data_IF_768973967398
#
_entry.id   IF_768973967398
#
_cell.length_a   1.000
_cell.length_b   1.000
_cell.length_c   1.000
_cell.angle_alpha   90.00
_cell.angle_beta   90.00
_cell.angle_gamma   90.00
#
_symmetry.space_group_name_H-M   'P 1'
#
loop_
_entity.id
_entity.type
_entity.pdbx_description
1 polymer ?
#
# COMPACT_ATOMS: atom_id res chain seq x y z
N UNK A 1 6.40 -44.35 -30.74
CA UNK A 1 7.85 -45.01 -30.48
C UNK A 1 8.94 -43.74 -31.01
N UNK A 2 9.33 -42.73 -30.37
CA UNK A 2 10.97 -43.10 -30.21
C UNK A 2 11.42 -42.14 -29.41
N UNK A 3 12.00 -42.79 -27.85
CA UNK A 3 12.41 -41.82 -26.65
C UNK A 3 13.59 -40.84 -27.12
N UNK A 4 13.76 -39.84 -27.19
CA UNK A 4 15.16 -39.04 -27.08
C UNK A 4 14.99 -38.93 -26.29
N UNK A 5 16.49 -39.27 -25.18
CA UNK A 5 16.97 -38.97 -24.15
C UNK A 5 17.10 -37.51 -24.14
N UNK A 6 16.77 -36.56 -23.21
CA UNK A 6 17.49 -35.19 -22.90
C UNK A 6 18.33 -35.73 -21.94
N UNK A 7 19.89 -35.37 -22.60
CA UNK A 7 21.20 -35.68 -21.58
C UNK A 7 21.47 -34.50 -20.82
N UNK A 8 21.95 -34.87 -19.58
CA UNK A 8 22.46 -34.11 -18.70
C UNK A 8 22.18 -32.56 -18.57
N UNK A 9 22.15 -32.08 -17.64
CA UNK A 9 21.44 -30.98 -16.77
C UNK A 9 22.68 -30.25 -16.23
N UNK A 10 24.17 -29.85 -16.91
CA UNK A 10 24.57 -28.91 -16.15
C UNK A 10 24.11 -28.13 -15.44
N UNK A 11 23.92 -28.55 -13.81
CA UNK A 11 23.35 -27.20 -12.49
C UNK A 11 24.66 -26.70 -12.48
N UNK A 12 24.57 -25.48 -13.09
CA UNK A 12 25.28 -24.31 -13.00
C UNK A 12 24.97 -23.83 -11.12
N UNK A 13 25.97 -24.50 -10.18
CA UNK A 13 26.20 -24.29 -8.65
C UNK A 13 26.21 -22.62 -8.67
N UNK A 14 25.78 -21.84 -8.88
CA UNK A 14 25.23 -20.60 -8.61
C UNK A 14 25.87 -20.59 -7.01
N UNK A 15 26.95 -20.19 -6.58
CA UNK A 15 27.29 -19.90 -5.65
C UNK A 15 26.20 -18.94 -4.83
N UNK A 16 25.93 -19.03 -3.53
CA UNK A 16 25.26 -18.17 -3.05
C UNK A 16 25.54 -16.72 -3.22
N UNK A 17 25.52 -15.55 -4.12
CA UNK A 17 26.03 -14.71 -3.85
C UNK A 17 25.50 -14.33 -2.60
N UNK A 18 26.68 -13.96 -1.92
CA UNK A 18 26.90 -12.84 -0.99
C UNK A 18 25.29 -11.55 -1.39
N UNK A 19 24.08 -11.61 -0.52
CA UNK A 19 23.07 -10.80 -1.02
C UNK A 19 23.97 -9.40 -0.15
N UNK A 20 24.75 -8.62 -1.09
CA UNK A 20 25.44 -7.79 -0.19
C UNK A 20 24.18 -6.73 0.10
N UNK A 21 23.63 -7.03 1.12
CA UNK A 21 22.55 -6.19 2.02
C UNK A 21 23.26 -5.17 2.52
N UNK A 22 23.88 -4.13 1.24
CA UNK A 22 24.72 -3.43 1.45
C UNK A 22 23.39 -2.11 1.53
N UNK A 23 23.83 -1.34 2.87
CA UNK A 23 22.84 0.14 3.27
C UNK A 23 22.66 1.13 1.42
N UNK A 24 21.96 0.25 0.75
CA UNK A 24 21.29 1.05 -0.62
C UNK A 24 20.23 1.92 -0.21
N UNK A 25 20.01 2.12 0.93
CA UNK A 25 18.41 3.17 1.09
C UNK A 25 18.63 4.67 0.19
N UNK A 26 19.79 4.92 -0.39
CA UNK A 26 19.60 6.33 -0.97
C UNK A 26 18.95 6.06 -3.02
N UNK A 27 17.44 6.34 -2.50
CA UNK A 27 17.21 6.74 -3.68
C UNK A 27 16.82 5.76 -4.67
N UNK A 28 16.15 4.63 -4.06
CA UNK A 28 15.21 3.70 -5.35
C UNK A 28 14.49 4.40 -6.04
N UNK A 29 15.08 4.40 -7.71
CA UNK A 29 14.50 4.83 -8.71
C UNK A 29 14.12 3.48 -9.55
N UNK A 30 12.85 2.93 -10.08
CA UNK A 30 12.79 2.12 -11.17
C UNK A 30 13.34 2.54 -12.57
N UNK A 31 13.90 1.60 -13.15
CA UNK A 31 14.04 2.06 -14.70
C UNK A 31 13.34 2.06 -15.47
N UNK A 32 13.19 3.35 -16.68
CA UNK A 32 11.97 3.34 -17.12
C UNK A 32 12.45 2.41 -18.41
N UNK A 33 10.74 1.72 -18.20
CA UNK A 33 10.71 0.55 -19.23
C UNK A 33 10.68 1.22 -20.96
N UNK A 34 10.73 2.73 -21.45
CA UNK A 34 10.37 3.36 -22.35
C UNK A 34 12.03 4.61 -22.23
N UNK A 35 13.08 4.45 -22.24
CA UNK A 35 14.19 5.38 -21.86
C UNK A 35 14.13 6.34 -22.77
N UNK A 36 13.94 5.76 -23.81
CA UNK A 36 14.02 7.43 -25.32
C UNK A 36 12.81 7.98 -25.22
N UNK A 37 11.67 7.37 -24.74
CA UNK A 37 10.80 8.52 -24.76
C UNK A 37 10.14 9.25 -23.56
N UNK A 38 10.25 10.62 -24.09
CA UNK A 38 9.63 11.69 -23.18
C UNK A 38 9.33 11.31 -22.21
N UNK A 39 8.89 11.92 -20.90
CA UNK A 39 7.95 11.69 -19.80
C UNK A 39 6.96 12.58 -19.86
N UNK A 40 5.57 12.42 -20.19
CA UNK A 40 4.06 13.57 -20.03
C UNK A 40 4.63 14.42 -19.33
N UNK A 41 5.09 14.35 -18.46
CA UNK A 41 4.76 15.30 -17.16
C UNK A 41 3.88 15.89 -16.47
N UNK A 42 3.35 16.73 -15.81
CA UNK A 42 2.36 16.79 -15.53
C UNK A 42 1.69 16.65 -14.32
N UNK A 43 0.44 16.78 -13.92
CA UNK A 43 0.16 16.92 -12.53
C UNK A 43 -0.93 15.93 -12.28
N UNK A 44 -1.10 15.22 -10.95
CA UNK A 44 -1.98 14.39 -10.68
C UNK A 44 -2.83 14.43 -9.31
N UNK A 45 -4.06 14.58 -9.04
CA UNK A 45 -4.62 14.92 -7.78
C UNK A 45 -4.54 16.76 -7.94
N UNK A 46 -4.16 17.29 -8.71
CA UNK A 46 -4.67 18.63 -8.55
C UNK A 46 -5.72 19.18 -8.28
N UNK A 47 -6.87 18.46 -8.28
CA UNK A 47 -8.49 18.55 -7.46
C UNK A 47 -8.40 17.05 -7.43
N UNK A 48 -9.58 17.10 -6.50
CA UNK A 48 -10.10 15.66 -5.75
C UNK A 48 -10.87 14.88 -6.46
N UNK A 49 -11.55 15.69 -7.82
CA UNK A 49 -12.29 14.65 -8.62
C UNK A 49 -11.22 14.43 -10.19
N UNK A 50 -10.32 14.77 -10.38
CA UNK A 50 -9.45 14.62 -10.74
C UNK A 50 -8.92 12.58 -10.64
N UNK A 51 -9.49 12.50 -9.55
CA UNK A 51 -8.76 11.27 -9.22
C UNK A 51 -10.12 10.27 -9.17
N UNK A 52 -10.78 9.35 -9.56
CA UNK A 52 -12.06 8.72 -9.57
C UNK A 52 -11.46 6.90 -9.56
N UNK A 53 -11.92 6.45 -8.31
CA UNK A 53 -11.59 4.62 -8.00
C UNK A 53 -13.11 4.02 -7.62
N UNK A 54 -13.42 3.25 -8.68
CA UNK A 54 -14.46 2.17 -8.64
C UNK A 54 -13.81 0.95 -8.14
N UNK A 55 -14.40 0.62 -7.03
CA UNK A 55 -14.10 -1.25 -6.94
C UNK A 55 -14.71 -1.96 -7.40
N UNK A 56 -13.92 -2.87 -8.11
CA UNK A 56 -14.39 -3.68 -8.38
C UNK A 56 -15.11 -5.30 -7.62
N UNK A 57 -16.16 -5.70 -7.77
CA UNK A 57 -15.96 -6.83 -6.30
C UNK A 57 -15.48 -7.93 -6.40
N UNK A 58 -15.60 -8.60 -5.61
CA UNK A 58 -14.91 -9.98 -5.32
C UNK A 58 -16.23 -11.14 -6.29
N UNK A 59 -17.12 -11.00 -6.42
CA UNK A 59 -18.29 -11.56 -6.35
C UNK A 59 -19.14 -10.70 -6.41
N UNK A 60 -20.78 -10.83 -6.81
CA UNK A 60 -21.64 -10.72 -7.20
C UNK A 60 -22.71 -10.86 -6.28
N UNK A 61 -23.20 -9.76 -5.56
CA UNK A 61 -24.45 -10.73 -4.62
C UNK A 61 -25.45 -11.56 -4.62
N UNK A 62 -26.05 -12.11 -4.49
CA UNK A 62 -27.05 -12.99 -4.31
C UNK A 62 -28.55 -12.88 -4.53
N UNK A 63 -28.61 -11.47 -4.22
CA UNK A 63 -29.98 -10.48 -4.10
C UNK A 63 -30.77 -10.90 -2.93
N UNK A 64 -30.47 -11.81 -2.09
CA UNK A 64 -30.94 -12.58 -0.72
C UNK A 64 -29.91 -12.33 0.65
N UNK A 65 -30.39 -12.47 1.58
CA UNK A 65 -29.30 -13.03 3.09
C UNK A 65 -29.66 -11.45 4.16
N UNK A 66 -28.73 -11.87 5.23
CA UNK A 66 -28.75 -10.77 6.47
C UNK A 66 -28.35 -9.75 6.22
N UNK A 67 -27.27 -9.49 5.16
CA UNK A 67 -26.74 -8.56 5.18
C UNK A 67 -26.92 -7.77 4.11
N UNK A 68 -27.16 -6.18 4.33
CA UNK A 68 -27.39 -5.40 3.11
C UNK A 68 -25.95 -4.77 2.62
N UNK A 69 -26.17 -5.05 1.30
CA UNK A 69 -25.11 -4.33 0.58
C UNK A 69 -25.43 -2.88 0.09
N UNK A 70 -24.30 -1.82 0.72
CA UNK A 70 -24.67 -0.65 0.07
C UNK A 70 -23.49 -0.18 -0.29
N UNK A 71 -23.76 0.15 -1.82
CA UNK A 71 -22.41 0.71 -2.50
C UNK A 71 -22.30 2.34 -2.78
N UNK A 72 -21.46 2.93 -2.39
CA UNK A 72 -22.08 4.06 -1.88
C UNK A 72 -20.91 5.16 -3.54
N UNK A 73 -20.71 5.72 -3.82
CA UNK A 73 -19.83 7.32 -3.86
C UNK A 73 -19.87 8.22 -3.05
N UNK A 74 -18.26 8.64 -2.60
CA UNK A 74 -17.84 9.54 -1.48
C UNK A 74 -16.73 10.54 -2.24
N UNK A 75 -16.77 11.24 -1.43
CA UNK A 75 -15.94 12.89 -2.05
C UNK A 75 -15.07 13.35 -0.92
N UNK A 76 -13.58 13.57 -1.13
CA UNK A 76 -12.86 13.65 -0.40
C UNK A 76 -12.88 13.62 0.92
N UNK A 77 -13.08 12.43 1.89
CA UNK A 77 -13.26 11.40 2.52
C UNK A 77 -13.24 10.05 2.64
N UNK A 78 -11.83 9.80 4.09
CA UNK A 78 -11.93 8.45 4.19
C UNK A 78 -12.96 7.52 4.09
N UNK A 79 -12.58 6.01 4.07
CA UNK A 79 -13.28 5.22 4.32
C UNK A 79 -14.09 5.06 5.48
N UNK A 80 -12.68 5.03 6.29
CA UNK A 80 -13.32 5.22 8.12
C UNK A 80 -14.70 6.06 8.00
N UNK A 81 -14.45 7.47 7.60
CA UNK A 81 -15.60 8.72 8.10
C UNK A 81 -16.67 7.96 6.96
N UNK A 82 -16.83 7.17 5.84
CA UNK A 82 -18.23 7.05 5.10
C UNK A 82 -18.85 5.63 6.61
N UNK A 83 -17.83 4.51 6.63
CA UNK A 83 -18.27 3.84 7.86
C UNK A 83 -19.02 4.34 8.80
N UNK A 84 -18.29 5.07 9.39
CA UNK A 84 -18.76 5.73 10.50
C UNK A 84 -19.92 6.22 10.41
N UNK A 85 -20.29 7.34 9.32
CA UNK A 85 -21.47 7.64 8.82
C UNK A 85 -22.51 6.92 8.64
N UNK A 86 -22.22 5.66 7.89
CA UNK A 86 -23.38 4.85 7.69
C UNK A 86 -23.43 3.49 8.82
N UNK A 87 -22.50 3.62 9.73
CA UNK A 87 -22.98 2.91 11.21
C UNK A 87 -24.12 3.93 12.01
N UNK A 88 -23.70 5.21 12.34
CA UNK A 88 -24.38 6.26 12.52
C UNK A 88 -25.80 5.88 12.31
N UNK A 89 -26.24 6.14 10.84
CA UNK A 89 -27.50 6.27 9.75
C UNK A 89 -27.85 5.07 10.06
N UNK A 90 -27.30 3.77 10.52
CA UNK A 90 -28.24 2.55 10.45
C UNK A 90 -28.26 2.17 11.95
N UNK A 91 -28.07 2.57 12.77
CA UNK A 91 -28.23 2.80 14.19
C UNK A 91 -27.26 1.66 14.68
N UNK A 92 -26.42 1.32 14.02
CA UNK A 92 -25.36 0.18 14.33
C UNK A 92 -23.90 0.27 15.07
N UNK A 93 -22.75 -0.47 15.62
CA UNK A 93 -21.71 0.09 16.02
C UNK A 93 -21.11 -0.22 14.64
N UNK A 94 -20.25 0.80 14.56
CA UNK A 94 -19.08 1.09 13.49
C UNK A 94 -18.46 -0.49 13.01
N UNK A 95 -18.03 -1.30 13.85
CA UNK A 95 -17.24 -2.24 13.65
C UNK A 95 -18.12 -3.78 12.83
N UNK A 96 -19.43 -3.56 13.11
CA UNK A 96 -20.46 -4.10 12.11
C UNK A 96 -20.34 -3.53 11.04
N UNK A 97 -20.10 -2.75 10.43
CA UNK A 97 -20.03 -2.32 9.23
C UNK A 97 -18.55 -2.90 8.10
N UNK A 98 -19.17 -3.70 7.40
CA UNK A 98 -18.29 -4.34 6.81
C UNK A 98 -17.50 -3.70 5.63
N UNK A 99 -16.42 -3.77 4.84
CA UNK A 99 -15.94 -3.22 3.85
C UNK A 99 -14.32 -4.00 3.05
N UNK A 100 -14.15 -4.29 1.91
CA UNK A 100 -13.10 -5.10 1.02
C UNK A 100 -11.54 -4.12 1.85
N UNK A 101 -11.47 -2.68 1.22
CA UNK A 101 -10.37 -2.21 1.22
C UNK A 101 -10.51 -0.49 1.72
N UNK A 102 -9.61 -0.12 2.23
CA UNK A 102 -9.60 1.43 1.80
C UNK A 102 -9.28 1.95 0.55
N UNK A 103 -10.07 3.33 0.54
CA UNK A 103 -9.95 4.05 -0.39
C UNK A 103 -9.57 5.53 -0.23
N UNK A 104 -8.39 5.81 -1.08
CA UNK A 104 -8.04 7.21 -1.37
C UNK A 104 -8.89 7.99 -0.86
N UNK A 105 -8.52 9.61 0.39
CA UNK A 105 -9.26 10.17 0.55
C UNK A 105 -9.48 11.52 -0.48
N UNK A 106 -8.41 11.89 -1.15
CA UNK A 106 -8.46 13.02 -2.24
C UNK A 106 -8.63 12.60 -3.19
N UNK A 107 -10.00 11.62 -3.37
CA UNK A 107 -10.47 11.35 -4.81
C UNK A 107 -12.24 11.62 -5.06
N UNK A 108 -12.86 10.87 -5.92
CA UNK A 108 -14.09 10.62 -5.50
C UNK A 108 -13.92 8.85 -5.94
N UNK A 109 -14.99 8.12 -4.62
CA UNK A 109 -14.75 6.74 -4.99
C UNK A 109 -15.85 6.09 -4.47
N UNK A 110 -16.10 5.25 -5.65
CA UNK A 110 -17.17 4.06 -5.15
C UNK A 110 -16.71 2.95 -4.73
N UNK A 111 -17.27 2.29 -3.36
CA UNK A 111 -17.07 1.30 -2.75
C UNK A 111 -18.60 0.78 -2.29
N UNK A 112 -18.61 -0.95 -1.81
CA UNK A 112 -19.56 -1.32 -1.14
C UNK A 112 -19.34 -1.85 0.50
N UNK A 113 -20.08 -1.37 1.05
CA UNK A 113 -20.24 -1.59 2.68
C UNK A 113 -21.21 -2.33 2.86
N UNK A 114 -20.77 -3.49 3.92
CA UNK A 114 -22.01 -4.46 4.23
C UNK A 114 -22.79 -4.43 5.89
N UNK A 115 -24.13 -4.48 6.01
CA UNK A 115 -24.62 -3.72 7.13
C UNK A 115 -25.36 -5.21 7.75
N UNK A 116 -25.22 -5.69 8.95
CA UNK A 116 -26.60 -6.88 9.34
C UNK A 116 -27.56 -6.01 9.88
N UNK A 117 -28.82 -5.55 8.68
CA UNK A 117 -29.86 -5.49 8.84
C UNK A 117 -31.13 -6.03 8.62
N UNK A 118 -32.62 -6.03 9.53
CA UNK A 118 -33.64 -6.44 8.70
C UNK A 118 -34.33 -5.50 7.24
N UNK A 119 -34.26 -3.81 7.76
CA UNK A 119 -34.49 -2.89 7.15
C UNK A 119 -33.95 -1.95 6.56
N UNK A 120 -34.18 -1.59 5.46
CA UNK A 120 -33.58 -0.65 4.63
C UNK A 120 -33.95 0.86 4.37
N UNK A 121 -35.07 0.75 5.59
CA UNK A 121 -35.86 2.31 5.56
C UNK A 121 -34.68 3.18 5.76
N UNK A 122 -33.44 3.28 6.63
CA UNK A 122 -33.24 4.19 6.93
C UNK A 122 -31.85 4.78 5.50
N UNK A 123 -31.67 3.99 4.75
CA UNK A 123 -30.48 4.32 3.63
C UNK A 123 -30.97 5.39 2.45
N UNK A 124 -31.92 6.32 2.64
CA UNK A 124 -31.84 7.07 2.09
C UNK A 124 -31.34 8.73 2.98
N UNK A 125 -31.58 8.11 4.39
CA UNK A 125 -30.67 9.10 5.32
C UNK A 125 -29.17 9.04 5.19
N UNK A 126 -28.92 8.18 4.08
CA UNK A 126 -27.18 7.76 3.89
C UNK A 126 -26.53 9.40 3.47
N UNK A 127 -27.03 9.53 2.35
CA UNK A 127 -26.95 10.35 1.33
C UNK A 127 -26.86 12.11 2.20
N UNK A 128 -25.74 13.12 2.07
CA UNK A 128 -25.15 13.90 2.11
C UNK A 128 -24.32 14.74 1.77
N UNK A 129 -23.97 15.92 1.34
CA UNK A 129 -22.81 16.30 0.49
C UNK A 129 -21.57 15.94 -0.02
N UNK A 130 -21.67 14.94 0.58
CA UNK A 130 -20.12 14.13 0.25
C UNK A 130 -20.54 12.64 0.27
N UNK A 131 -21.34 12.52 0.24
CA UNK A 131 -21.51 10.74 0.05
C UNK A 131 -23.04 10.01 -0.63
N UNK A 132 -23.23 9.33 -1.29
CA UNK A 132 -23.89 9.29 -2.25
C UNK A 132 -24.44 7.61 -2.24
N UNK A 133 -25.53 7.26 -2.55
CA UNK A 133 -25.58 5.86 -2.51
C UNK A 133 -25.86 5.66 -3.87
N UNK A 134 -25.15 4.28 -4.40
CA UNK A 134 -25.40 4.30 -5.47
C UNK A 134 -26.45 2.85 -6.28
N UNK A 135 -26.41 2.27 -4.95
CA UNK A 135 -27.03 0.95 -5.30
C UNK A 135 -27.18 0.08 -3.82
N UNK A 136 -28.21 -0.66 -3.84
CA UNK A 136 -28.90 -1.67 -2.85
C UNK A 136 -28.60 -3.41 -3.08
N UNK A 137 -28.47 -4.29 -2.37
CA UNK A 137 -28.39 -5.43 -2.56
C UNK A 137 -28.46 -6.23 -1.19
N UNK A 138 -28.56 -7.29 -1.27
CA UNK A 138 -28.58 -8.46 -0.23
C UNK A 138 -27.46 -9.38 -0.48
N UNK A 139 -27.22 -9.92 0.47
CA UNK A 139 -26.36 -10.88 0.37
C UNK A 139 -25.88 -11.77 2.19
N UNK A 140 -25.44 -13.17 1.94
CA UNK A 140 -25.63 -13.97 2.85
C UNK A 140 -24.19 -13.55 3.96
N UNK A 141 -23.13 -12.80 3.53
CA UNK A 141 -22.00 -12.53 3.97
C UNK A 141 -21.56 -11.41 4.17
N UNK A 142 -20.88 -10.73 5.31
CA UNK A 142 -20.36 -9.54 5.69
C UNK A 142 -19.49 -9.61 4.70
N UNK A 143 -18.95 -8.04 3.93
CA UNK A 143 -18.03 -7.95 3.38
C UNK A 143 -16.63 -7.97 4.33
N UNK A 144 -15.54 -8.79 4.37
CA UNK A 144 -14.34 -8.73 4.93
C UNK A 144 -12.86 -8.19 4.07
N UNK A 145 -11.58 -7.50 4.74
CA UNK A 145 -10.98 -7.19 4.09
C UNK A 145 -10.39 -7.90 2.97
N UNK A 146 -9.94 -7.84 1.81
CA UNK A 146 -9.76 -8.61 0.89
C UNK A 146 -11.07 -8.94 -0.29
N UNK A 147 -12.46 -8.97 -0.15
CA UNK A 147 -13.38 -9.19 -0.46
C UNK A 147 -13.36 -8.24 -1.76
N UNK A 148 -12.07 -7.95 -2.41
CA UNK A 148 -12.42 -7.24 -3.78
C UNK A 148 -11.81 -7.84 -4.88
N UNK A 149 -12.05 -7.56 -5.69
CA UNK A 149 -11.17 -8.60 -7.35
C UNK A 149 -10.02 -7.55 -7.70
N UNK A 150 -10.43 -5.87 -7.55
CA UNK A 150 -9.13 -4.65 -8.23
C UNK A 150 -9.72 -3.83 -7.77
N UNK A 151 -9.16 -2.70 -7.99
CA UNK A 151 -9.89 -1.45 -8.28
C UNK A 151 -9.68 -0.76 -9.58
N UNK A 152 -10.54 0.06 -10.40
CA UNK A 152 -10.65 0.53 -11.61
C UNK A 152 -10.05 2.06 -11.45
N UNK A 153 -9.31 2.76 -12.11
CA UNK A 153 -9.23 4.09 -11.93
C UNK A 153 -9.25 5.12 -13.13
N UNK A 154 -9.59 6.23 -12.91
CA UNK A 154 -9.76 7.56 -13.78
C UNK A 154 -9.01 8.39 -13.00
N UNK A 155 -8.23 8.83 -14.16
CA UNK A 155 -6.90 9.84 -12.93
C UNK A 155 -6.92 10.66 -14.41
N UNK A 156 -7.18 11.85 -14.39
CA UNK A 156 -6.95 13.44 -15.18
C UNK A 156 -5.64 13.81 -15.21
N UNK A 157 -4.85 13.75 -15.77
CA UNK A 157 -3.78 14.55 -15.51
C UNK A 157 -3.61 15.94 -16.46
N UNK A 158 -3.36 16.59 -15.48
CA UNK A 158 -3.10 18.59 -15.64
C UNK A 158 -1.98 18.98 -16.05
N UNK A 159 -1.55 20.12 -16.63
CA UNK A 159 -0.65 20.68 -17.04
C UNK A 159 0.39 19.90 -17.80
N UNK A 160 -0.24 19.32 -18.95
CA UNK A 160 0.55 18.38 -19.69
C UNK A 160 1.13 19.98 -20.74
N UNK A 161 2.09 19.33 -21.81
CA UNK A 161 2.67 20.00 -22.69
C UNK A 161 2.13 18.92 -24.13
N UNK A 162 0.87 20.14 -24.52
CA UNK A 162 0.43 19.68 -26.04
C UNK A 162 1.69 18.82 -26.92
N UNK A 163 2.71 18.87 -27.11
CA UNK A 163 3.58 18.24 -27.66
C UNK A 163 4.00 16.76 -27.11
N UNK A 164 3.67 16.25 -25.76
CA UNK A 164 4.08 14.88 -25.28
C UNK A 164 2.52 13.98 -25.60
N UNK A 165 1.36 14.42 -26.37
CA UNK A 165 0.30 13.24 -26.39
C UNK A 165 0.82 12.32 -27.33
N UNK A 166 1.48 12.53 -28.10
CA UNK A 166 1.58 11.50 -28.98
C UNK A 166 2.67 10.60 -28.05
N UNK A 167 3.56 10.95 -27.43
CA UNK A 167 4.96 10.05 -26.52
C UNK A 167 3.83 9.57 -25.47
N UNK A 168 2.75 9.95 -24.89
CA UNK A 168 1.96 9.25 -24.26
C UNK A 168 0.89 8.48 -24.65
N UNK A 169 0.70 8.32 -25.59
CA UNK A 169 -0.13 7.29 -26.27
C UNK A 169 0.32 6.06 -26.65
N UNK A 170 2.07 6.11 -27.29
CA UNK A 170 3.02 5.62 -27.65
C UNK A 170 3.32 4.72 -26.48
N UNK A 171 3.85 5.17 -24.95
CA UNK A 171 3.55 4.73 -23.73
C UNK A 171 2.76 3.74 -23.30
N UNK A 172 1.37 4.00 -23.62
CA UNK A 172 0.11 3.66 -23.39
C UNK A 172 -0.09 2.01 -24.12
N UNK A 173 0.34 2.44 -25.60
CA UNK A 173 0.49 1.23 -26.56
C UNK A 173 1.32 -0.11 -25.87
N UNK A 174 2.69 0.82 -25.40
CA UNK A 174 3.55 -0.45 -25.17
C UNK A 174 3.02 -0.73 -24.25
N UNK A 175 2.43 -0.05 -22.67
CA UNK A 175 2.02 -0.96 -21.76
C UNK A 175 1.26 -2.11 -21.54
N UNK A 176 0.07 -1.86 -23.01
CA UNK A 176 -1.34 -2.31 -23.24
C UNK A 176 -0.66 -4.29 -24.21
N UNK A 177 0.31 -3.51 -24.89
CA UNK A 177 1.23 -4.76 -25.61
C UNK A 177 1.70 -5.44 -24.78
N UNK A 178 3.12 -4.66 -24.39
CA UNK A 178 3.93 -5.74 -23.40
C UNK A 178 3.86 -6.18 -22.02
N UNK A 179 3.00 -5.36 -21.13
CA UNK A 179 2.41 -5.13 -20.03
C UNK A 179 2.95 -4.07 -19.50
N UNK A 180 3.20 -4.37 -17.72
CA UNK A 180 3.87 -3.18 -17.11
C UNK A 180 4.80 -3.68 -16.11
N UNK A 181 5.97 -3.67 -15.67
CA UNK A 181 7.02 -4.01 -14.50
C UNK A 181 6.39 -3.26 -13.21
N UNK A 182 5.75 -4.85 -12.33
CA UNK A 182 4.67 -4.55 -11.34
C UNK A 182 5.87 -4.18 -10.12
N UNK A 183 6.39 -3.04 -10.32
CA UNK A 183 7.04 -2.44 -9.26
C UNK A 183 6.53 -1.98 -7.91
N UNK A 184 6.43 -2.13 -6.91
CA UNK A 184 6.27 -1.33 -5.68
C UNK A 184 6.40 0.31 -5.63
N UNK A 185 5.31 1.17 -5.55
CA UNK A 185 5.99 2.39 -5.59
C UNK A 185 6.11 3.17 -4.22
N UNK A 186 6.45 4.15 -3.81
CA UNK A 186 7.36 4.95 -2.86
C UNK A 186 6.56 4.98 -1.34
N UNK A 187 5.07 5.12 -2.02
CA UNK A 187 4.00 4.92 -1.03
C UNK A 187 3.82 3.81 0.11
N UNK A 188 4.61 2.58 -0.38
CA UNK A 188 5.37 1.33 -0.25
C UNK A 188 5.64 1.34 1.48
N UNK A 189 6.80 2.53 1.15
CA UNK A 189 7.68 2.45 1.96
C UNK A 189 7.66 3.76 3.55
N UNK A 190 6.23 4.26 3.02
CA UNK A 190 6.10 5.26 4.14
C UNK A 190 6.54 6.80 3.47
N UNK A 191 6.46 7.61 4.34
CA UNK A 191 6.44 9.27 4.17
C UNK A 191 7.43 9.19 3.85
N UNK A 192 8.59 9.11 4.36
CA UNK A 192 10.32 9.32 4.31
C UNK A 192 10.59 8.01 3.72
N UNK A 193 10.35 7.01 3.28
CA UNK A 193 10.74 6.09 2.34
C UNK A 193 11.63 5.25 3.64
N UNK A 194 11.56 5.71 4.90
CA UNK A 194 12.29 4.30 5.62
C UNK A 194 11.77 3.17 6.33
N UNK A 195 10.39 2.71 5.86
CA UNK A 195 9.59 1.47 6.06
C UNK A 195 10.56 -0.03 5.74
N UNK A 196 11.12 0.22 4.72
CA UNK A 196 12.02 -1.02 4.26
C UNK A 196 13.58 -1.18 5.18
N UNK A 197 14.17 -0.07 6.03
CA UNK A 197 15.15 -0.25 6.04
C UNK A 197 14.69 -0.17 7.82
N UNK A 198 13.85 0.01 8.21
CA UNK A 198 13.12 -0.46 9.80
C UNK A 198 13.12 -1.71 9.85
N UNK A 199 12.34 -2.60 8.72
CA UNK A 199 11.69 -4.12 8.57
C UNK A 199 13.00 -4.65 8.33
N UNK A 200 14.09 -3.75 8.06
CA UNK A 200 15.35 -5.06 8.02
C UNK A 200 15.81 -4.77 9.05
N UNK A 201 16.01 -3.56 9.69
CA UNK A 201 16.69 -3.87 10.94
C UNK A 201 15.86 -4.59 12.07
N UNK A 202 14.61 -4.39 12.23
CA UNK A 202 13.77 -5.43 13.02
C UNK A 202 14.07 -7.30 12.92
N UNK A 203 14.24 -6.99 11.64
CA UNK A 203 14.95 -8.63 11.24
C UNK A 203 16.43 -8.93 11.79
N UNK A 204 17.26 -8.26 11.52
CA UNK A 204 18.50 -8.74 12.15
C UNK A 204 18.83 -8.01 13.53
N UNK A 205 17.59 -7.50 13.94
CA UNK A 205 17.54 -7.17 15.82
C UNK A 205 18.46 -6.07 16.06
N UNK A 206 18.97 -5.43 15.17
CA UNK A 206 19.14 -3.60 15.14
C UNK A 206 18.14 -2.96 15.57
N UNK A 207 18.12 -3.02 17.29
CA UNK A 207 16.68 -2.74 17.94
C UNK A 207 17.43 -1.33 18.18
N UNK A 208 19.13 -0.81 18.19
CA UNK A 208 19.31 1.12 18.37
C UNK A 208 18.68 1.46 17.24
N UNK A 209 19.06 0.72 16.40
CA UNK A 209 18.92 1.37 14.87
C UNK A 209 17.83 2.03 14.58
N UNK A 210 16.47 0.73 15.22
CA UNK A 210 15.34 0.54 14.92
C UNK A 210 14.65 2.06 15.74
N UNK A 211 15.58 2.57 16.63
CA UNK A 211 15.48 3.41 17.80
C UNK A 211 15.48 4.84 16.90
N UNK A 212 16.79 4.86 16.53
CA UNK A 212 17.24 5.81 16.05
C UNK A 212 16.42 6.31 14.57
N UNK A 213 16.28 5.22 13.68
CA UNK A 213 15.42 5.33 12.41
C UNK A 213 14.14 6.38 12.92
N UNK A 214 13.74 6.20 13.93
CA UNK A 214 12.02 6.27 14.16
C UNK A 214 12.58 7.73 15.43
N UNK A 215 13.26 8.20 15.90
CA UNK A 215 13.09 9.36 17.17
C UNK A 215 14.23 10.20 16.72
N UNK A 216 15.72 9.62 15.72
CA UNK A 216 16.34 10.90 15.22
C UNK A 216 15.69 12.07 14.27
N UNK A 217 16.35 13.25 14.17
CA UNK A 217 16.18 14.43 13.92
C UNK A 217 16.78 14.06 12.44
N UNK A 218 16.26 14.47 11.40
CA UNK A 218 15.70 14.08 9.75
C UNK A 218 15.96 15.35 8.91
N UNK A 219 16.68 15.00 7.98
CA UNK A 219 16.74 16.38 7.00
C UNK A 219 15.53 17.29 6.53
N UNK A 220 15.00 17.87 6.97
CA UNK A 220 14.16 18.89 5.85
C UNK A 220 12.53 18.27 6.76
N UNK A 221 12.54 17.89 8.08
CA UNK A 221 11.15 17.58 8.89
C UNK A 221 12.24 17.87 10.29
N UNK A 222 11.39 19.30 10.52
CA UNK A 222 11.29 20.28 11.54
C UNK A 222 10.52 19.39 12.11
N UNK A 223 10.65 18.60 13.32
CA UNK A 223 9.68 17.78 14.33
C UNK A 223 10.17 18.09 15.97
N UNK A 224 9.82 18.97 16.82
CA UNK A 224 10.49 19.26 18.10
C UNK A 224 10.56 18.20 18.75
N UNK A 225 10.03 16.78 19.20
CA UNK A 225 10.28 15.60 19.45
C UNK A 225 11.83 14.81 19.35
N UNK A 226 12.08 15.42 18.10
CA UNK A 226 13.33 14.60 17.64
C UNK A 226 14.30 15.30 18.19
N UNK A 227 14.32 16.78 17.98
CA UNK A 227 15.57 17.55 18.52
C UNK A 227 15.71 17.17 20.24
N UNK A 228 14.19 17.11 20.89
CA UNK A 228 14.65 16.64 22.25
C UNK A 228 14.83 15.37 22.75
N UNK A 229 15.11 14.17 21.81
CA UNK A 229 15.06 13.47 21.91
C UNK A 229 16.97 13.41 21.79
N UNK A 230 17.69 13.67 20.79
CA UNK A 230 18.83 14.03 20.30
C UNK A 230 19.17 14.86 21.18
N UNK A 231 18.90 15.89 21.90
CA UNK A 231 19.38 16.21 23.16
C UNK A 231 19.80 15.48 24.64
N UNK A 232 19.08 13.87 24.55
CA UNK A 232 19.18 13.16 25.47
C UNK A 232 17.66 13.01 26.78
N UNK A 233 17.03 14.19 26.22
CA UNK A 233 15.70 14.34 26.65
C UNK A 233 14.62 13.43 26.65
N UNK A 234 14.47 12.72 26.67
CA UNK A 234 13.43 11.50 26.48
C UNK A 234 11.86 11.80 27.33
N UNK A 235 11.48 12.91 28.17
CA UNK A 235 10.67 12.98 28.81
C UNK A 235 10.07 14.17 28.25
N UNK A 236 10.99 15.34 27.59
CA UNK A 236 10.76 16.60 26.51
C UNK A 236 10.21 15.80 25.15
N UNK A 237 10.77 14.74 24.84
CA UNK A 237 10.46 14.14 23.38
C UNK A 237 9.10 13.62 23.65
N UNK A 238 8.91 12.90 24.50
CA UNK A 238 7.75 12.15 24.71
C UNK A 238 6.60 13.38 25.12
N UNK A 239 7.08 14.48 25.42
CA UNK A 239 5.82 15.61 25.75
C UNK A 239 5.53 15.92 24.60
N UNK A 240 6.51 16.36 23.71
CA UNK A 240 6.07 17.06 21.94
C UNK A 240 6.02 16.31 21.25
N UNK A 241 5.43 15.31 21.59
CA UNK A 241 4.73 14.18 20.34
C UNK A 241 3.45 14.06 19.80
N UNK A 242 3.30 14.79 18.50
CA UNK A 242 2.23 14.51 18.24
C UNK A 242 1.49 13.73 17.83
N UNK A 243 -0.05 13.85 18.42
CA UNK A 243 -0.84 12.57 17.91
C UNK A 243 -0.87 12.22 16.94
N UNK A 244 -1.19 10.51 17.25
CA UNK A 244 -1.29 9.50 16.11
C UNK A 244 0.27 9.09 15.76
N UNK A 245 1.41 9.69 15.90
CA UNK A 245 2.79 8.96 16.42
C UNK A 245 2.94 7.55 17.07
N UNK A 246 1.65 6.25 16.91
CA UNK A 246 1.67 5.31 17.49
C UNK A 246 3.46 4.32 17.47
N UNK A 247 4.50 4.70 17.16
CA UNK A 247 5.42 4.04 17.07
C UNK A 247 6.41 4.69 18.12
N UNK A 248 6.39 5.54 17.92
CA UNK A 248 7.45 6.68 18.17
C UNK A 248 7.16 6.66 20.22
N UNK A 249 5.64 6.99 20.52
CA UNK A 249 4.84 7.17 21.76
C UNK A 249 5.59 5.43 22.58
N UNK A 250 5.59 4.50 21.99
CA UNK A 250 5.62 3.25 22.65
C UNK A 250 6.96 2.75 22.83
N UNK A 251 7.97 3.26 22.09
CA UNK A 251 8.99 4.08 22.29
C UNK A 251 9.69 4.56 23.33
N UNK A 252 9.71 6.45 23.10
CA UNK A 252 9.46 7.02 23.98
C UNK A 252 9.30 6.42 25.47
N UNK A 253 7.65 6.31 25.31
CA UNK A 253 6.93 5.55 26.35
C UNK A 253 8.21 4.22 27.60
N UNK A 254 8.60 3.68 26.83
CA UNK A 254 9.35 2.72 27.43
C UNK A 254 10.33 3.07 27.96
N UNK A 255 11.14 3.40 26.59
CA UNK A 255 12.61 4.54 26.97
C UNK A 255 13.01 5.52 28.29
N UNK A 256 11.42 6.28 28.74
CA UNK A 256 10.88 6.94 30.04
C UNK A 256 11.86 5.90 31.26
N UNK A 257 10.88 4.46 31.17
CA UNK A 257 10.42 4.04 32.18
C UNK A 257 11.99 3.51 32.36
N UNK A 258 12.68 3.33 31.20
CA UNK A 258 14.14 1.69 31.37
C UNK A 258 14.73 2.46 30.25
N UNK A 259 15.41 3.58 30.94
CA UNK A 259 16.39 4.35 29.93
C UNK A 259 17.63 3.20 29.17
N UNK A 260 17.94 2.94 28.02
CA UNK A 260 18.97 2.31 27.05
C UNK A 260 18.37 1.10 26.95
N UNK A 261 17.09 0.77 27.53
CA UNK A 261 16.51 -0.73 26.81
C UNK A 261 15.94 -0.79 25.32
N UNK A 262 16.33 -0.60 24.65
CA UNK A 262 16.23 -0.21 23.50
C UNK A 262 15.41 -1.85 22.98
N UNK A 263 15.40 -2.61 23.25
CA UNK A 263 15.11 -3.66 22.81
C UNK A 263 13.85 -3.90 23.76
N UNK A 264 13.34 -3.77 24.75
CA UNK A 264 12.47 -3.46 25.32
C UNK A 264 11.55 -2.50 24.86
N UNK A 265 12.04 -1.51 24.17
CA UNK A 265 11.34 -0.25 23.37
C UNK A 265 10.69 -0.63 22.37
N UNK A 266 11.67 -1.43 21.30
CA UNK A 266 11.27 -1.69 19.72
C UNK A 266 9.73 -3.33 20.36
N UNK A 267 9.73 -3.77 21.47
CA UNK A 267 8.35 -4.30 21.33
C UNK A 267 7.03 -3.44 21.76
N UNK A 268 7.45 -2.46 22.14
CA UNK A 268 6.16 -1.57 22.19
C UNK A 268 5.89 -1.59 20.81
N UNK A 269 6.17 -1.24 19.91
CA UNK A 269 6.19 -0.65 18.32
C UNK A 269 4.83 -1.93 18.00
N UNK A 270 3.76 -1.08 17.56
CA UNK A 270 2.11 -2.08 17.63
C UNK A 270 2.72 -3.12 16.67
N UNK A 271 1.97 -4.15 16.68
CA UNK A 271 1.83 -5.24 16.00
C UNK A 271 1.89 -4.75 14.68
N UNK A 272 0.46 -4.21 14.07
CA UNK A 272 0.36 -3.97 12.48
C UNK A 272 1.26 -3.18 11.69
N UNK A 273 2.09 -1.91 13.03
CA UNK A 273 3.43 -1.10 12.52
C UNK A 273 4.27 -2.00 12.05
N UNK A 274 4.71 -3.22 12.77
CA UNK A 274 5.70 -4.02 12.54
C UNK A 274 5.40 -4.78 11.05
N UNK A 275 4.33 -5.08 11.32
CA UNK A 275 3.87 -6.02 9.90
C UNK A 275 4.07 -5.08 8.47
N UNK A 276 4.11 -3.78 8.90
CA UNK A 276 3.71 -2.94 7.72
C UNK A 276 5.26 -2.84 7.14
N UNK A 277 6.17 -2.63 8.26
CA UNK A 277 7.71 -2.28 8.28
C UNK A 277 8.32 -4.28 7.48
N UNK A 278 7.90 -4.85 8.08
CA UNK A 278 8.30 -6.52 6.93
C UNK A 278 7.78 -6.23 6.25
N UNK A 279 6.62 -6.24 5.83
CA UNK A 279 5.94 -6.07 4.30
C UNK A 279 6.77 -5.18 3.09
N UNK A 280 6.98 -3.72 4.24
CA UNK A 280 7.64 -2.33 3.20
C UNK A 280 9.31 -3.54 2.67
N UNK A 281 10.24 -4.00 3.98
CA UNK A 281 11.37 -4.96 3.10
C UNK A 281 10.78 -5.60 2.20
N UNK A 282 10.22 -6.39 2.67
CA UNK A 282 9.82 -7.80 1.40
C UNK A 282 9.73 -7.54 0.17
N UNK A 283 8.66 -5.67 -0.15
CA UNK A 283 8.84 -5.06 -1.25
C UNK A 283 9.68 -4.11 -2.15
N UNK A 284 10.81 -3.92 -1.45
CA UNK A 284 11.97 -3.87 -1.57
C UNK A 284 12.78 -4.55 -2.06
N UNK A 285 12.70 -5.97 -1.47
CA UNK A 285 13.55 -7.24 -2.00
C UNK A 285 12.84 -7.37 -3.63
N UNK A 286 11.79 -7.50 -3.66
CA UNK A 286 10.77 -7.72 -4.56
C UNK A 286 11.57 -7.02 -5.68
N UNK A 287 11.26 -5.70 -5.56
CA UNK A 287 11.76 -4.38 -6.20
C UNK A 287 13.46 -4.62 -7.31
N UNK A 288 14.11 -5.09 -5.90
CA UNK A 288 15.43 -5.40 -6.53
C UNK A 288 15.98 -6.46 -7.17
N UNK A 289 14.68 -7.67 -6.72
CA UNK A 289 14.53 -8.88 -7.98
C UNK A 289 14.73 -8.35 -8.91
N UNK A 290 13.16 -7.71 -9.15
CA UNK A 290 12.69 -7.21 -10.53
C UNK A 290 13.60 -6.34 -11.52
N UNK A 291 14.22 -5.68 -10.89
CA UNK A 291 15.14 -4.28 -11.62
C UNK A 291 16.02 -5.34 -12.26
N UNK A 292 17.31 -6.20 -11.21
CA UNK A 292 18.01 -7.18 -11.73
C UNK A 292 17.15 -8.19 -12.79
N UNK A 293 16.60 -8.30 -13.24
CA UNK A 293 15.58 -9.12 -14.24
C UNK A 293 15.64 -8.18 -15.20
N UNK A 294 15.03 -7.27 -14.71
CA UNK A 294 15.23 -6.66 -16.13
C UNK A 294 16.41 -5.85 -16.83
N UNK A 295 17.40 -5.93 -16.01
CA UNK A 295 18.78 -5.57 -16.37
C UNK A 295 19.68 -6.45 -17.40
N UNK A 296 19.16 -7.89 -16.67
CA UNK A 296 19.46 -8.96 -17.59
C UNK A 296 18.64 -9.44 -18.47
N UNK A 297 17.57 -9.40 -18.93
CA UNK A 297 16.54 -9.04 -20.03
C UNK A 297 15.33 -8.05 -20.31
N UNK A 298 15.44 -7.78 -20.94
CA UNK A 298 14.29 -6.37 -20.82
C UNK A 298 12.80 -7.00 -21.04
N UNK A 299 13.12 -8.54 -21.12
CA UNK A 299 11.31 -8.97 -21.33
C UNK A 299 11.22 -9.59 -20.30
N UNK A 300 12.16 -9.77 -19.35
CA UNK A 300 12.43 -10.93 -17.97
C UNK A 300 11.12 -10.70 -16.96
N UNK A 301 10.78 -9.29 -16.86
CA UNK A 301 9.45 -9.48 -16.16
C UNK A 301 7.66 -10.00 -16.41
N UNK A 302 8.55 -10.19 -17.86
CA UNK A 302 7.14 -11.14 -19.04
C UNK A 302 7.05 -12.35 -18.67
N UNK A 303 8.66 -12.87 -18.38
CA UNK A 303 8.89 -14.50 -19.04
C UNK A 303 9.01 -14.73 -17.74
N UNK A 304 8.77 -16.38 -17.38
CA UNK A 304 8.67 -17.14 -16.02
C UNK A 304 10.45 -17.66 -16.62
N UNK A 305 11.56 -17.77 -15.50
CA UNK A 305 12.51 -18.39 -15.10
C UNK A 305 12.43 -19.56 -14.65
N UNK A 306 13.44 -20.15 -14.98
CA UNK A 306 13.46 -21.42 -14.03
C UNK A 306 13.69 -21.26 -12.23
N UNK A 307 12.80 -21.89 -11.88
CA UNK A 307 12.51 -21.75 -10.22
C UNK A 307 11.93 -20.08 -9.85
N UNK A 308 11.08 -19.74 -10.68
CA UNK A 308 10.04 -18.72 -10.52
C UNK A 308 8.51 -19.58 -9.67
N UNK A 309 8.09 -18.94 -8.82
CA UNK A 309 6.84 -19.62 -8.44
C UNK A 309 5.86 -18.99 -9.12
N UNK A 310 4.90 -20.04 -9.98
CA UNK A 310 4.12 -19.29 -11.15
C UNK A 310 2.58 -19.93 -10.55
N UNK A 311 1.76 -18.91 -10.77
CA UNK A 311 0.20 -19.33 -10.75
C UNK A 311 -0.11 -19.97 -12.02
N UNK A 312 -0.92 -20.81 -12.19
CA UNK A 312 -2.05 -20.94 -13.67
C UNK A 312 -3.12 -20.12 -13.64
N UNK A 313 -3.55 -19.31 -14.29
CA UNK A 313 -4.97 -18.73 -14.80
C UNK A 313 -5.70 -19.46 -14.61
N UNK A 314 -6.32 -18.72 -13.57
CA UNK A 314 -7.81 -19.56 -13.14
C UNK A 314 -7.36 -20.29 -12.08
N UNK A 315 -6.42 -20.66 -11.53
CA UNK A 315 -6.54 -21.59 -10.35
C UNK A 315 -6.52 -20.29 -8.97
N UNK A 316 -7.10 -20.83 -7.99
CA UNK A 316 -7.26 -19.83 -6.79
C UNK A 316 -6.38 -20.53 -5.91
#
# INVERSE_FOLDING_TARGET
LNSSEVTGDELVEVEPAEVLLTDRSAGYSPPRLLPDVRPTGGVIRERWEDFKVTEIPLYTPCGAGEHLYITIEKSNRTTIQARNHIARVMGVHPDSVGFAGFKDKRAITTQTFSVAVLSDAQVASIDAPWIRVMGLQRHKNKIRTGHLEGNRFEIRIRQLEASTIDDAKHIVDELACNGMPNFYGPQRFGIHGDGARIGSCLLRRQVAEVVDLLLSPRDGVEEDYREAYAAGDIQEAHRRLPPGRNAESGLLSSLRTHPGNFRAAVRRIPAPLRRMYYSAYQAELFNWVLMERMARSPDAFRVPWSGDVCQFEGSR
#
